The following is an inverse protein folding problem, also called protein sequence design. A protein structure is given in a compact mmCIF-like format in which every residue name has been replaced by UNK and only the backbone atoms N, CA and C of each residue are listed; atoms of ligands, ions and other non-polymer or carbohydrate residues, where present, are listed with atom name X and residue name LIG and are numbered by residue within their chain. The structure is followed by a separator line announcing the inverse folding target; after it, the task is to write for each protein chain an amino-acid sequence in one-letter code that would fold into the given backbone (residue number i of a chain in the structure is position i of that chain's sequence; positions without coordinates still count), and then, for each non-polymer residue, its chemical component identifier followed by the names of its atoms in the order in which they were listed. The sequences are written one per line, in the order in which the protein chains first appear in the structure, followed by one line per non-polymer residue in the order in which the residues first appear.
data_IF_881412860808
#
_entry.id   IF_881412860808
#
_cell.length_a   1.000
_cell.length_b   1.000
_cell.length_c   1.000
_cell.angle_alpha   90.00
_cell.angle_beta   90.00
_cell.angle_gamma   90.00
#
_symmetry.space_group_name_H-M   'P 1'
#
loop_
_entity.id
_entity.type
_entity.pdbx_description
1 polymer ?
#
# COMPACT_ATOMS: atom_id res chain seq x y z
N UNK A 1 14.96 11.15 -2.95
CA UNK A 1 13.42 11.44 -3.27
C UNK A 1 13.25 12.56 -3.44
N UNK A 2 12.61 12.92 -4.45
CA UNK A 2 12.24 14.81 -4.65
C UNK A 2 10.62 15.29 -4.12
N UNK A 3 10.76 15.72 -3.22
CA UNK A 3 9.93 16.33 -2.71
C UNK A 3 8.62 16.97 -3.35
N UNK A 4 7.48 16.87 -2.95
CA UNK A 4 6.90 17.93 -3.83
C UNK A 4 7.08 19.04 -3.25
N UNK A 5 6.66 20.19 -3.56
CA UNK A 5 5.96 20.18 -4.89
C UNK A 5 6.58 19.84 -5.91
N UNK A 6 8.54 19.60 -6.67
CA UNK A 6 9.43 19.67 -7.01
C UNK A 6 9.48 18.18 -7.77
N UNK A 7 10.10 18.24 -9.31
CA UNK A 7 10.13 17.06 -9.69
C UNK A 7 11.70 16.61 -10.28
N UNK A 8 11.95 16.31 -10.63
CA UNK A 8 13.82 15.88 -11.43
C UNK A 8 13.75 16.47 -12.75
N UNK A 9 12.51 16.94 -13.39
CA UNK A 9 12.21 17.68 -14.32
C UNK A 9 12.06 19.61 -14.49
N UNK A 10 12.53 20.12 -15.22
CA UNK A 10 12.87 21.49 -14.99
C UNK A 10 11.48 21.74 -15.33
N UNK A 11 10.61 23.15 -14.56
CA UNK A 11 9.12 23.75 -15.21
C UNK A 11 8.11 22.30 -14.81
N UNK A 12 8.37 21.32 -13.97
CA UNK A 12 7.24 20.58 -13.92
C UNK A 12 7.12 20.13 -12.67
N UNK A 13 6.11 20.40 -12.30
CA UNK A 13 5.96 20.50 -10.50
C UNK A 13 4.31 19.33 -10.09
N UNK A 14 4.50 18.39 -9.03
CA UNK A 14 3.56 17.55 -8.51
C UNK A 14 3.12 19.12 -7.33
N UNK A 15 1.15 18.48 -7.32
CA UNK A 15 0.86 18.94 -6.42
C UNK A 15 1.08 17.81 -5.03
N UNK A 16 1.64 18.77 -3.84
CA UNK A 16 1.52 18.05 -2.13
C UNK A 16 0.40 17.21 -2.08
N UNK A 17 0.56 16.21 -1.08
CA UNK A 17 -0.53 15.13 -0.48
C UNK A 17 -1.14 15.47 0.12
N UNK A 18 -2.88 15.19 0.04
CA UNK A 18 -3.25 16.16 0.57
C UNK A 18 -4.06 17.70 1.08
N UNK A 19 -3.34 17.89 -1.00
CA UNK A 19 -3.76 19.23 -1.65
C UNK A 19 -4.84 19.05 -2.69
N UNK A 20 -5.27 20.22 -2.80
CA UNK A 20 -5.97 20.77 -4.45
C UNK A 20 -5.53 21.73 -5.36
N UNK A 21 -5.89 21.26 -6.20
CA UNK A 21 -5.27 22.79 -6.96
C UNK A 21 -6.96 23.84 -7.43
N UNK A 22 -6.84 25.16 -7.72
CA UNK A 22 -7.66 26.05 -8.36
C UNK A 22 -7.12 26.42 -9.41
N UNK A 23 -7.55 25.75 -10.74
CA UNK A 23 -6.83 26.61 -12.10
C UNK A 23 -7.58 27.55 -12.91
N UNK A 24 -7.35 28.62 -13.62
CA UNK A 24 -8.26 29.63 -14.23
C UNK A 24 -7.53 29.17 -15.30
N UNK A 25 -8.75 28.73 -16.21
CA UNK A 25 -8.66 28.03 -17.56
C UNK A 25 -8.22 29.35 -18.27
N UNK A 26 -9.00 30.26 -18.65
CA UNK A 26 -8.86 31.62 -19.21
C UNK A 26 -7.06 32.23 -19.11
N UNK A 27 -7.15 32.74 -18.20
CA UNK A 27 -5.70 32.85 -17.42
C UNK A 27 -4.61 32.13 -17.91
N UNK A 28 -4.61 30.97 -17.96
CA UNK A 28 -3.49 29.86 -17.53
C UNK A 28 -3.02 29.83 -16.68
N UNK A 29 -3.52 30.62 -15.65
CA UNK A 29 -2.45 30.28 -13.97
C UNK A 29 -2.91 29.33 -13.20
N UNK A 30 -2.77 29.48 -11.73
CA UNK A 30 -2.98 28.22 -10.78
C UNK A 30 -3.77 29.62 -10.10
N UNK A 31 -4.95 29.60 -9.32
CA UNK A 31 -5.45 30.63 -8.48
C UNK A 31 -4.98 30.51 -6.94
N UNK A 32 -4.87 29.09 -6.69
CA UNK A 32 -4.85 29.06 -5.10
C UNK A 32 -4.28 27.16 -5.21
N UNK A 33 -3.81 26.55 -3.89
CA UNK A 33 -3.44 25.31 -3.73
C UNK A 33 -3.89 25.57 -2.02
N UNK A 34 -4.93 24.64 -1.72
CA UNK A 34 -5.57 24.38 -0.57
C UNK A 34 -5.29 22.85 0.12
N UNK A 35 -4.49 23.11 1.14
CA UNK A 35 -5.02 21.28 1.86
C UNK A 35 -6.54 21.06 2.24
N UNK A 36 -6.62 19.99 1.96
CA UNK A 36 -8.02 19.67 2.56
C UNK A 36 -8.39 18.20 3.19
N UNK A 37 -5.97 17.95 3.56
CA UNK A 37 -6.13 16.68 4.47
C UNK A 37 -5.26 17.24 5.29
N UNK A 38 -4.51 16.95 6.47
CA UNK A 38 -3.30 16.91 7.00
C UNK A 38 -3.38 15.92 8.19
N UNK A 39 -2.27 15.47 8.12
CA UNK A 39 -1.94 14.29 9.31
C UNK A 39 -1.50 14.78 10.71
N UNK A 40 -0.99 15.82 10.67
CA UNK A 40 -1.15 16.61 11.91
C UNK A 40 -2.43 16.74 12.84
N UNK A 41 -3.74 16.99 12.12
CA UNK A 41 -5.11 16.96 12.43
C UNK A 41 -4.77 15.66 13.37
N UNK A 42 -4.16 15.14 13.34
CA UNK A 42 -4.59 13.16 13.82
C UNK A 42 -3.82 12.67 14.85
N UNK A 43 -2.69 13.67 14.65
CA UNK A 43 -1.63 12.65 15.95
C UNK A 43 -1.81 13.51 17.14
N UNK A 44 -2.51 12.56 18.32
CA UNK A 44 -2.24 12.72 19.67
C UNK A 44 -2.38 11.93 20.59
N UNK A 45 -1.90 12.01 21.76
CA UNK A 45 -1.24 11.18 22.57
C UNK A 45 -2.37 10.38 23.35
N UNK A 46 -3.44 9.95 22.55
CA UNK A 46 -4.46 8.51 22.98
C UNK A 46 -3.81 7.82 23.16
N UNK A 47 -4.14 6.88 24.29
CA UNK A 47 -3.60 5.28 24.76
C UNK A 47 -4.00 4.31 23.26
N UNK A 48 -2.64 3.71 22.67
CA UNK A 48 -3.26 2.74 22.22
C UNK A 48 -4.57 1.98 22.82
N UNK A 49 -5.17 1.85 21.63
CA UNK A 49 -6.05 0.42 21.76
C UNK A 49 -6.57 -0.78 20.92
N UNK A 50 -5.85 -1.71 21.06
CA UNK A 50 -5.60 -3.34 20.07
C UNK A 50 -7.15 -3.11 19.23
N UNK A 51 -7.94 -3.01 20.34
CA UNK A 51 -9.51 -3.39 19.36
C UNK A 51 -9.52 -2.52 18.26
N UNK A 52 -9.65 -1.16 18.60
CA UNK A 52 -9.70 -0.07 17.85
C UNK A 52 -8.30 -0.29 16.42
N UNK A 53 -7.28 -1.01 16.68
CA UNK A 53 -6.53 -1.06 15.92
C UNK A 53 -6.92 -2.08 14.67
N UNK A 54 -7.26 -3.45 15.45
CA UNK A 54 -7.75 -4.40 14.13
C UNK A 54 -9.30 -3.84 13.50
N UNK A 55 -10.19 -3.53 14.36
CA UNK A 55 -11.36 -2.74 13.59
C UNK A 55 -11.49 -2.03 12.49
N UNK A 56 -10.20 -1.44 12.99
CA UNK A 56 -9.32 0.20 11.15
C UNK A 56 -8.50 -0.72 10.22
N UNK A 57 -7.99 -2.44 10.64
CA UNK A 57 -6.83 -2.86 9.99
C UNK A 57 -7.91 -3.91 8.95
N UNK A 58 -8.85 -4.32 9.88
CA UNK A 58 -9.85 -5.05 9.16
C UNK A 58 -10.93 -4.50 7.87
N UNK A 59 -11.25 -3.10 8.35
CA UNK A 59 -12.07 -1.98 7.83
C UNK A 59 -11.26 -1.91 6.63
N UNK A 60 -9.92 -1.41 6.48
CA UNK A 60 -9.19 -0.97 5.74
C UNK A 60 -8.90 -1.86 4.74
N UNK A 61 -8.27 -3.32 5.18
CA UNK A 61 -8.71 -4.10 4.27
C UNK A 61 -9.58 -4.79 3.41
N UNK A 62 -10.57 -4.87 3.99
CA UNK A 62 -12.20 -5.25 3.33
C UNK A 62 -12.68 -4.04 2.30
N UNK A 63 -12.21 -2.61 2.76
CA UNK A 63 -12.06 -1.45 1.79
C UNK A 63 -11.35 -1.78 0.29
N UNK A 64 -10.37 -2.13 0.97
CA UNK A 64 -9.39 -2.21 -0.66
C UNK A 64 -9.35 -3.74 -1.32
N UNK A 65 -10.00 -4.54 -0.51
CA UNK A 65 -10.31 -5.63 -1.51
C UNK A 65 -10.99 -5.91 -2.01
N UNK A 66 -12.33 -5.29 -2.17
CA UNK A 66 -13.28 -5.19 -3.46
C UNK A 66 -12.80 -4.65 -4.73
N UNK A 67 -12.89 -5.33 -5.91
CA UNK A 67 -12.71 -4.99 -6.97
C UNK A 67 -13.55 -5.99 -7.63
N UNK A 68 -14.09 -5.50 -9.39
CA UNK A 68 -14.86 -6.17 -9.75
C UNK A 68 -14.43 -7.23 -11.15
N UNK A 69 -12.82 -7.18 -10.46
CA UNK A 69 -11.89 -8.04 -11.44
C UNK A 69 -10.78 -8.88 -9.93
N UNK A 70 -10.78 -10.01 -10.43
CA UNK A 70 -9.40 -10.59 -9.57
C UNK A 70 -8.44 -9.83 -8.92
N UNK A 71 -8.38 -9.61 -7.41
CA UNK A 71 -7.16 -9.17 -7.16
C UNK A 71 -6.64 -9.62 -6.50
N UNK A 72 -4.87 -9.37 -6.87
CA UNK A 72 -3.46 -10.28 -5.92
C UNK A 72 -3.18 -9.16 -5.20
N UNK A 73 -2.38 -10.01 -4.59
CA UNK A 73 -1.39 -8.82 -3.11
C UNK A 73 -0.32 -9.52 -3.50
N UNK A 74 0.95 -8.33 -3.19
CA UNK A 74 2.15 -8.62 -3.11
C UNK A 74 2.64 -8.89 -1.67
N UNK A 75 3.05 -10.51 -2.11
CA UNK A 75 3.67 -11.49 -0.27
C UNK A 75 5.02 -11.32 -0.61
N UNK A 76 5.37 -10.83 0.67
CA UNK A 76 6.93 -10.91 0.85
C UNK A 76 7.53 -11.50 2.12
N UNK A 77 8.29 -11.62 2.45
CA UNK A 77 8.92 -12.36 4.06
C UNK A 77 8.15 -11.17 5.68
N UNK A 78 7.50 -10.00 5.03
CA UNK A 78 8.14 -8.90 5.91
C UNK A 78 6.73 -9.05 6.86
N UNK A 79 6.34 -8.90 8.13
CA UNK A 79 4.96 -8.83 8.74
C UNK A 79 4.11 -7.93 7.80
N UNK A 80 4.05 -6.96 7.57
CA UNK A 80 3.08 -6.13 6.65
C UNK A 80 2.27 -6.81 5.53
N UNK A 81 3.00 -7.40 5.15
CA UNK A 81 2.02 -8.23 3.85
C UNK A 81 1.39 -9.37 4.12
N UNK A 82 2.12 -10.00 4.78
CA UNK A 82 1.35 -11.39 5.86
C UNK A 82 0.24 -10.88 6.77
N UNK A 83 0.21 -9.91 6.97
CA UNK A 83 -0.92 -9.36 8.23
C UNK A 83 -1.85 -8.99 7.18
N UNK A 84 -1.71 -8.44 6.26
CA UNK A 84 -2.63 -7.81 5.01
C UNK A 84 -3.46 -9.53 4.58
N UNK A 85 -2.38 -10.34 4.28
CA UNK A 85 -2.42 -11.51 3.35
C UNK A 85 -3.43 -12.28 4.56
N UNK A 86 -3.18 -12.54 5.61
CA UNK A 86 -3.97 -13.37 6.71
C UNK A 86 -5.38 -12.54 7.10
N UNK A 87 -4.89 -11.20 7.15
CA UNK A 87 -6.69 -10.74 7.34
C UNK A 87 -7.71 -11.01 5.85
N UNK A 88 -6.90 -10.57 4.81
CA UNK A 88 -7.67 -10.78 3.71
C UNK A 88 -8.02 -12.81 3.63
N UNK A 89 -7.66 -13.05 4.39
CA UNK A 89 -8.00 -15.17 3.91
C UNK A 89 -8.51 -15.53 5.39
N UNK A 90 -8.59 -14.64 6.50
CA UNK A 90 -9.65 -14.71 7.36
C UNK A 90 -11.14 -14.39 7.23
N UNK A 91 -11.67 -13.04 6.14
CA UNK A 91 -12.22 -12.71 5.74
C UNK A 91 -13.00 -13.42 4.54
N UNK A 92 -12.80 -14.61 3.89
CA UNK A 92 -12.65 -15.85 3.07
C UNK A 92 -12.96 -15.25 1.77
N UNK A 93 -12.04 -14.00 1.49
CA UNK A 93 -11.46 -13.84 0.26
C UNK A 93 -10.74 -14.60 -0.62
N UNK A 94 -10.57 -14.74 -2.08
CA UNK A 94 -10.09 -15.22 -3.04
C UNK A 94 -8.51 -14.42 -2.89
N UNK A 95 -7.84 -15.22 -1.92
CA UNK A 95 -6.00 -14.64 -2.22
C UNK A 95 -5.25 -14.97 -3.09
N UNK A 96 -5.27 -14.31 -4.22
CA UNK A 96 -3.90 -14.46 -4.72
C UNK A 96 -2.66 -13.81 -4.24
N UNK A 97 -1.76 -14.39 -5.02
CA UNK A 97 -0.28 -13.25 -4.28
C UNK A 97 1.06 -13.87 -5.17
N UNK A 98 1.50 -12.85 -5.09
CA UNK A 98 2.95 -12.84 -6.28
C UNK A 98 3.92 -12.63 -5.42
N UNK A 99 5.35 -13.16 -4.99
CA UNK A 99 6.14 -13.30 -4.12
C UNK A 99 7.29 -13.08 -5.10
N UNK A 100 8.26 -12.21 -4.84
CA UNK A 100 9.48 -11.80 -5.47
C UNK A 100 10.45 -12.92 -4.50
N UNK A 101 11.49 -13.85 -5.16
CA UNK A 101 13.05 -14.28 -4.66
C UNK A 101 13.74 -13.48 -5.32
N UNK A 102 14.87 -13.67 -4.91
CA UNK A 102 16.02 -13.49 -5.26
C UNK A 102 17.46 -14.19 -5.17
N UNK A 103 18.57 -13.97 -6.46
CA UNK A 103 19.51 -15.03 -5.89
C UNK A 103 20.67 -14.65 -5.16
N UNK A 104 20.67 -13.74 -4.95
CA UNK A 104 21.32 -13.14 -3.76
C UNK A 104 20.89 -13.63 -2.18
N UNK A 105 21.36 -14.32 -1.34
CA UNK A 105 20.81 -14.64 0.17
C UNK A 105 20.43 -13.50 1.03
N UNK A 106 21.78 -12.35 0.98
CA UNK A 106 21.16 -11.44 1.81
C UNK A 106 19.91 -10.84 1.11
N UNK A 107 18.97 -10.68 0.30
CA UNK A 107 17.61 -9.92 -0.17
C UNK A 107 16.50 -11.37 -0.59
N UNK A 108 17.16 -12.46 -0.38
CA UNK A 108 16.03 -13.69 -0.35
C UNK A 108 15.07 -13.63 0.18
N UNK A 109 14.06 -13.17 0.27
CA UNK A 109 12.99 -13.56 1.33
C UNK A 109 11.85 -14.73 1.14
N UNK A 110 12.85 -15.79 0.49
CA UNK A 110 12.12 -16.96 -0.20
C UNK A 110 11.51 -17.92 0.86
N UNK A 111 12.44 -18.30 1.57
CA UNK A 111 12.26 -18.91 3.00
C UNK A 111 11.16 -18.64 3.82
N UNK A 112 10.68 -17.18 3.81
CA UNK A 112 9.71 -16.65 4.86
C UNK A 112 8.11 -16.20 4.18
N UNK A 113 8.50 -16.03 3.26
CA UNK A 113 7.22 -15.73 2.05
C UNK A 113 6.41 -17.35 1.79
N UNK A 114 7.35 -17.87 1.51
CA UNK A 114 7.03 -19.94 2.03
C UNK A 114 6.75 -20.39 2.69
N UNK A 115 7.01 -19.85 4.43
CA UNK A 115 6.17 -20.09 5.36
C UNK A 115 5.02 -19.83 5.34
N UNK A 116 4.84 -18.27 5.41
CA UNK A 116 3.30 -17.60 5.14
C UNK A 116 2.60 -18.49 4.11
N UNK A 117 2.49 -18.99 2.94
CA UNK A 117 1.93 -19.34 1.88
C UNK A 117 1.44 -20.84 2.17
N UNK A 118 2.29 -21.47 3.04
CA UNK A 118 2.00 -22.88 3.76
C UNK A 118 1.02 -22.63 4.32
N UNK A 119 0.93 -21.74 5.57
CA UNK A 119 0.30 -21.61 6.79
C UNK A 119 -1.12 -20.86 6.88
N UNK A 120 -1.55 -20.08 5.30
CA UNK A 120 -2.44 -19.73 4.92
C UNK A 120 -3.14 -20.04 3.70
N UNK A 121 -4.55 -19.70 3.82
CA UNK A 121 -5.43 -20.61 2.70
C UNK A 121 -5.38 -19.23 1.79
N UNK A 122 -4.64 -19.99 0.52
CA UNK A 122 -4.32 -19.30 -0.62
C UNK A 122 -5.01 -19.66 -1.75
N UNK A 123 -5.31 -19.03 -3.09
CA UNK A 123 -5.80 -19.87 -4.24
C UNK A 123 -4.21 -20.08 -4.67
N UNK A 124 -3.75 -18.87 -5.17
CA UNK A 124 -2.23 -19.15 -5.49
C UNK A 124 -1.29 -18.20 -4.83
N UNK A 125 -0.07 -18.81 -5.06
CA UNK A 125 1.36 -17.95 -4.97
C UNK A 125 2.22 -18.42 -6.19
N UNK A 126 1.78 -17.03 -6.69
CA UNK A 126 3.45 -17.17 -7.77
C UNK A 126 4.73 -16.72 -7.67
N UNK A 127 5.88 -17.24 -7.36
CA UNK A 127 6.88 -16.86 -7.14
C UNK A 127 7.50 -16.18 -8.75
N UNK A 128 7.90 -14.84 -8.74
CA UNK A 128 8.84 -14.48 -9.67
C UNK A 128 10.26 -14.16 -9.47
N UNK A 129 10.79 -14.68 -10.01
CA UNK A 129 12.44 -13.94 -9.55
C UNK A 129 12.79 -12.88 -11.08
N UNK A 130 13.82 -12.21 -11.15
CA UNK A 130 14.17 -11.14 -12.11
C UNK A 130 14.97 -12.18 -12.84
N UNK A 131 15.42 -11.39 -14.62
CA UNK A 131 15.43 -12.15 -15.51
C UNK A 131 17.24 -11.55 -15.14
N UNK A 132 18.17 -12.45 -15.24
CA UNK A 132 19.59 -12.03 -15.46
C UNK A 132 20.12 -11.62 -16.22
#
# INVERSE_FOLDING_TARGET
MVSSPNTILKDFYKIQPGHFLTYCLMDFKILNITPYWDIDSFVSEKKYDENKFFEIFESSVLMRSKADVEVASFLSGGIDSSSIIKKQSELDMNVNTFSMGFSRDNYDESKWFSMVSKNIILITNKKLYPLN
#
